data_IF_853130673714
#
_entry.id   IF_853130673714
#
_cell.length_a   1.000
_cell.length_b   1.000
_cell.length_c   1.000
_cell.angle_alpha   90.00
_cell.angle_beta   90.00
_cell.angle_gamma   90.00
#
_symmetry.space_group_name_H-M   'P 1'
#
loop_
_entity.id
_entity.type
_entity.pdbx_description
1 polymer ?
#
# COMPACT_ATOMS: atom_id res chain seq x y z
N UNK A 1 -4.50 4.26 -26.85
CA UNK A 1 -5.38 4.97 -25.81
C UNK A 1 -4.19 5.55 -24.93
N UNK A 2 -4.56 6.67 -24.56
CA UNK A 2 -3.68 7.34 -23.94
C UNK A 2 -3.21 7.05 -22.30
N UNK A 3 -4.43 6.11 -22.12
CA UNK A 3 -4.30 5.36 -20.21
C UNK A 3 -3.07 4.20 -20.45
N UNK A 4 -2.56 3.78 -20.98
CA UNK A 4 -1.58 2.85 -21.16
C UNK A 4 -0.67 3.32 -20.58
N UNK A 5 0.23 4.46 -20.84
CA UNK A 5 1.36 5.34 -20.30
C UNK A 5 1.23 4.70 -18.34
N UNK A 6 0.00 6.01 -18.41
CA UNK A 6 -0.10 6.27 -17.16
C UNK A 6 -0.70 4.69 -16.48
N UNK A 7 -1.49 3.80 -16.70
CA UNK A 7 -1.73 2.84 -16.10
C UNK A 7 -0.37 1.38 -15.92
N UNK A 8 0.59 1.66 -16.86
CA UNK A 8 1.92 1.15 -16.51
C UNK A 8 2.56 1.76 -14.96
N UNK A 9 2.40 3.21 -15.11
CA UNK A 9 3.23 3.75 -13.64
C UNK A 9 2.46 3.53 -12.63
N UNK A 10 1.23 3.48 -12.77
CA UNK A 10 0.69 2.97 -11.21
C UNK A 10 0.71 1.74 -10.83
N UNK A 11 0.61 1.18 -12.06
CA UNK A 11 0.97 -0.59 -11.57
C UNK A 11 2.29 -0.47 -10.53
N UNK A 12 3.25 -0.07 -11.39
CA UNK A 12 4.55 0.44 -11.02
C UNK A 12 4.89 0.88 -9.28
N UNK A 13 3.63 1.56 -9.08
CA UNK A 13 3.69 2.30 -7.23
C UNK A 13 2.73 1.13 -6.70
N UNK A 14 2.06 0.35 -7.13
CA UNK A 14 1.72 -0.34 -6.90
C UNK A 14 2.55 -1.49 -6.36
N UNK A 15 3.55 -1.81 -6.98
CA UNK A 15 4.75 -2.84 -7.36
C UNK A 15 5.37 -2.19 -5.52
N UNK A 16 5.96 -0.40 -5.67
CA UNK A 16 6.77 0.38 -4.82
C UNK A 16 6.01 -0.22 -3.49
N UNK A 17 5.15 -0.02 -3.57
CA UNK A 17 3.86 -0.12 -2.01
C UNK A 17 4.45 -1.81 -1.54
N UNK A 18 4.70 -2.75 -2.38
CA UNK A 18 5.07 -4.27 -1.92
C UNK A 18 6.05 -3.91 -1.20
N UNK A 19 6.88 -3.49 -1.96
CA UNK A 19 8.41 -3.70 -1.85
C UNK A 19 8.40 -2.88 -0.35
N UNK A 20 7.80 -1.70 -0.42
CA UNK A 20 7.88 -0.81 0.98
C UNK A 20 7.88 -2.19 2.26
N UNK A 21 6.38 -2.83 2.00
CA UNK A 21 5.91 -3.91 2.89
C UNK A 21 7.07 -5.04 3.21
N UNK A 22 7.54 -5.48 2.31
CA UNK A 22 8.81 -6.15 2.54
C UNK A 22 9.81 -5.79 3.01
N UNK A 23 10.13 -4.29 2.84
CA UNK A 23 11.22 -3.71 3.93
C UNK A 23 11.01 -3.68 5.34
N UNK A 24 9.67 -3.48 5.69
CA UNK A 24 8.91 -3.06 6.89
C UNK A 24 9.07 -4.73 7.85
N UNK A 25 8.33 -5.89 7.10
CA UNK A 25 8.48 -7.11 7.71
C UNK A 25 9.95 -7.01 7.94
N UNK A 26 10.80 -7.02 6.84
CA UNK A 26 12.48 -7.28 7.40
C UNK A 26 13.09 -7.13 9.00
N UNK A 27 11.89 -5.50 8.89
CA UNK A 27 12.88 -4.19 10.62
C UNK A 27 11.89 -4.34 11.46
N UNK A 28 10.73 -5.57 11.33
CA UNK A 28 10.28 -5.54 12.75
C UNK A 28 10.90 -6.21 13.70
N UNK A 29 11.92 -7.02 13.59
CA UNK A 29 12.61 -7.73 14.47
C UNK A 29 13.52 -6.45 15.62
N UNK A 30 13.64 -5.59 14.83
CA UNK A 30 15.03 -4.52 15.33
C UNK A 30 13.54 -3.24 15.94
N UNK A 31 12.76 -3.39 15.82
CA UNK A 31 11.48 -2.40 16.47
C UNK A 31 11.32 -3.09 18.15
N UNK A 32 11.19 -1.90 18.60
CA UNK A 32 10.49 -1.77 20.09
C UNK A 32 9.36 -1.71 20.08
N UNK A 33 8.07 -2.13 21.26
CA UNK A 33 6.91 -2.12 21.44
C UNK A 33 6.02 -0.95 20.77
N UNK A 34 7.01 -0.30 21.17
CA UNK A 34 6.19 1.73 20.79
C UNK A 34 6.50 1.82 19.48
N UNK A 35 7.52 1.33 18.77
CA UNK A 35 7.83 1.42 17.47
C UNK A 35 6.44 0.62 16.88
N UNK A 36 6.38 -0.48 17.13
CA UNK A 36 5.68 -1.38 16.61
C UNK A 36 4.09 -0.58 16.56
N UNK A 37 4.04 -0.14 17.70
CA UNK A 37 2.55 0.12 17.82
C UNK A 37 2.05 1.24 17.15
N UNK A 38 3.19 2.40 17.34
CA UNK A 38 2.96 3.39 16.26
C UNK A 38 2.87 3.06 14.57
N UNK A 39 3.85 2.61 13.98
CA UNK A 39 3.64 1.64 13.02
C UNK A 39 2.22 1.39 12.55
N UNK A 40 1.76 0.21 13.17
CA UNK A 40 0.35 -0.02 12.99
C UNK A 40 -0.45 0.02 13.16
N UNK A 41 -0.93 1.73 13.76
CA UNK A 41 -1.70 2.42 13.57
C UNK A 41 -1.05 3.61 12.09
N UNK A 42 -0.40 3.48 11.36
CA UNK A 42 -0.39 4.12 10.24
C UNK A 42 -0.52 3.35 9.52
N UNK A 43 -0.14 2.58 9.47
CA UNK A 43 -0.62 0.97 8.63
C UNK A 43 -1.70 0.88 8.47
N UNK A 44 -2.57 0.53 9.29
CA UNK A 44 -3.82 0.47 9.68
C UNK A 44 -4.49 1.36 8.62
N UNK A 45 -4.33 2.88 9.02
CA UNK A 45 -5.13 4.18 8.48
C UNK A 45 -4.80 3.93 7.15
N UNK A 46 -3.25 3.74 6.77
CA UNK A 46 -3.26 3.48 5.12
C UNK A 46 -4.02 2.54 4.54
N UNK A 47 -4.08 1.04 5.16
CA UNK A 47 -5.01 0.26 4.74
C UNK A 47 -6.76 0.17 4.49
N UNK A 48 -7.21 1.10 4.82
CA UNK A 48 -8.39 1.39 4.83
C UNK A 48 -8.35 2.35 3.94
N UNK A 49 -7.60 3.14 3.63
CA UNK A 49 -7.24 4.39 2.13
C UNK A 49 -7.34 3.15 0.78
N UNK A 50 -6.17 2.06 1.28
CA UNK A 50 -5.70 1.51 0.25
C UNK A 50 -7.53 0.71 -0.41
N UNK A 51 -7.78 0.08 1.05
CA UNK A 51 -9.02 -1.06 0.49
C UNK A 51 -10.39 0.16 -0.23
N UNK A 52 -10.44 1.20 0.17
CA UNK A 52 -11.29 1.86 -0.56
C UNK A 52 -11.33 2.35 -1.95
N UNK A 53 -9.46 2.59 -2.16
CA UNK A 53 -9.34 2.96 -3.48
C UNK A 53 -9.89 1.24 -4.52
N UNK A 54 -8.91 0.24 -3.92
CA UNK A 54 -9.49 -1.08 -4.44
C UNK A 54 -10.97 -1.30 -4.87
N UNK A 55 -11.90 -0.62 -3.54
CA UNK A 55 -12.96 -0.64 -4.01
C UNK A 55 -13.96 0.18 -5.20
N UNK A 56 -13.44 0.95 -5.31
CA UNK A 56 -13.71 2.18 -6.37
C UNK A 56 -13.56 1.27 -7.64
N UNK A 57 -11.94 0.98 -7.67
CA UNK A 57 -11.63 0.13 -9.40
C UNK A 57 -12.69 -0.77 -9.33
N UNK A 58 -12.73 -1.55 -8.79
CA UNK A 58 -13.19 -2.92 -9.26
C UNK A 58 -14.90 -2.69 -9.33
N UNK A 59 -15.26 -1.55 -8.71
CA UNK A 59 -17.23 -1.09 -8.90
C UNK A 59 -17.09 -0.68 -10.07
N UNK A 60 -16.44 0.36 -10.72
CA UNK A 60 -16.08 1.15 -11.62
C UNK A 60 -16.08 0.69 -12.74
N UNK A 61 -15.43 -0.78 -13.03
CA UNK A 61 -15.57 -1.53 -13.92
C UNK A 61 -16.93 -2.07 -14.61
N UNK A 62 -18.15 -1.80 -13.65
CA UNK A 62 -19.40 -2.17 -13.52
C UNK A 62 -19.83 -1.42 -14.93
#
# INVERSE_FOLDING_TARGET
>A
MAATGELIRLINNVDDIATTLRRISASIPIMDADERKRLAEHMRAASTNFAAVLAQLEKAGQ
#
